data_IF_709899798584
#
_entry.id   IF_709899798584
#
_cell.length_a   1.000
_cell.length_b   1.000
_cell.length_c   1.000
_cell.angle_alpha   90.00
_cell.angle_beta   90.00
_cell.angle_gamma   90.00
#
_symmetry.space_group_name_H-M   'P 1'
#
loop_
_entity.id
_entity.type
_entity.pdbx_description
1 polymer ?
#
# COMPACT_ATOMS: atom_id res chain seq x y z
N UNK A 1 9.46 4.97 16.20
CA UNK A 1 8.67 4.43 15.34
C UNK A 1 8.80 5.48 13.93
N UNK A 2 10.21 4.72 13.39
CA UNK A 2 9.74 5.66 12.10
C UNK A 2 8.66 5.50 11.33
N UNK A 3 7.58 6.00 10.90
CA UNK A 3 6.24 5.99 10.20
C UNK A 3 6.69 6.34 8.87
N UNK A 4 6.33 6.03 8.11
CA UNK A 4 6.47 6.01 6.54
C UNK A 4 5.62 7.05 5.98
N UNK A 5 6.14 7.80 4.65
CA UNK A 5 4.95 8.44 4.41
C UNK A 5 3.93 8.28 3.97
N UNK A 6 3.58 7.06 2.99
CA UNK A 6 2.81 6.00 2.98
C UNK A 6 2.10 5.22 4.52
N UNK A 7 2.73 5.64 5.41
CA UNK A 7 1.43 4.84 6.38
C UNK A 7 1.38 6.59 6.96
N UNK A 8 1.29 7.58 6.99
CA UNK A 8 1.12 8.86 7.14
C UNK A 8 -0.11 9.05 6.73
N UNK A 9 -0.04 8.92 5.02
CA UNK A 9 -1.04 8.91 4.24
C UNK A 9 -2.10 8.13 4.04
N UNK A 10 -1.64 6.48 4.48
CA UNK A 10 -2.83 5.87 4.89
C UNK A 10 -3.50 5.99 5.82
N UNK A 11 -3.44 6.53 7.01
CA UNK A 11 -3.87 7.20 8.40
C UNK A 11 -4.54 7.82 8.45
N UNK A 12 -4.33 8.99 7.61
CA UNK A 12 -5.45 10.02 7.48
C UNK A 12 -6.69 10.06 7.04
N UNK A 13 -6.22 9.07 5.70
CA UNK A 13 -7.20 9.01 4.67
C UNK A 13 -8.49 8.49 5.67
N UNK A 14 -7.56 6.86 6.00
CA UNK A 14 -8.93 6.21 6.86
C UNK A 14 -9.30 7.20 8.40
N UNK A 15 -8.57 7.60 8.96
CA UNK A 15 -9.29 8.71 10.28
C UNK A 15 -10.25 9.46 9.32
N UNK A 16 -9.60 10.10 8.42
CA UNK A 16 -10.93 11.06 7.65
C UNK A 16 -12.28 10.53 7.13
N UNK A 17 -12.42 9.39 6.99
CA UNK A 17 -13.56 8.38 6.59
C UNK A 17 -14.60 8.49 7.74
N UNK A 18 -13.74 8.01 8.71
CA UNK A 18 -14.53 7.61 10.04
C UNK A 18 -14.99 9.09 10.83
N UNK A 19 -14.20 9.79 10.67
CA UNK A 19 -14.21 11.14 11.83
C UNK A 19 -15.60 11.63 10.86
N UNK A 20 -15.68 11.93 9.64
CA UNK A 20 -16.41 12.45 8.51
C UNK A 20 -17.70 11.65 8.18
N UNK A 21 -17.88 10.52 8.45
CA UNK A 21 -19.01 9.54 7.91
C UNK A 21 -20.30 10.00 8.25
N UNK A 22 -21.60 10.23 8.04
CA UNK A 22 -23.17 10.05 7.98
C UNK A 22 -22.73 8.27 8.71
N UNK A 23 -22.87 8.24 9.79
CA UNK A 23 -22.99 6.50 10.58
C UNK A 23 -24.96 6.32 10.09
N UNK A 24 -25.78 7.63 10.19
CA UNK A 24 -27.34 7.56 9.75
C UNK A 24 -27.44 6.78 8.36
N UNK A 25 -26.39 6.84 7.39
CA UNK A 25 -26.65 6.53 5.90
C UNK A 25 -26.09 5.08 5.65
N UNK A 26 -27.51 4.54 5.39
CA UNK A 26 -26.78 3.19 4.32
C UNK A 26 -25.88 2.46 3.65
N UNK A 27 -25.62 3.47 3.56
CA UNK A 27 -24.82 3.72 2.18
C UNK A 27 -23.12 3.60 2.80
N UNK A 28 -22.73 2.40 2.51
CA UNK A 28 -21.07 2.01 2.96
C UNK A 28 -20.31 3.09 2.52
N UNK A 29 -18.95 3.12 3.51
CA UNK A 29 -17.97 4.04 2.78
C UNK A 29 -17.06 3.01 2.09
N UNK A 30 -16.50 3.89 0.99
CA UNK A 30 -15.69 2.86 0.02
C UNK A 30 -14.22 3.25 -0.01
N UNK A 31 -13.40 2.66 0.30
CA UNK A 31 -11.89 2.44 -0.25
C UNK A 31 -11.20 2.10 -1.80
N UNK A 32 -11.17 2.29 -2.96
CA UNK A 32 -10.41 2.14 -3.83
C UNK A 32 -8.94 1.85 -3.94
N UNK A 33 -8.52 1.19 -4.40
CA UNK A 33 -6.73 1.46 -4.77
C UNK A 33 -7.11 0.82 -6.11
N UNK A 34 -6.46 1.52 -7.11
CA UNK A 34 -6.22 1.12 -8.40
C UNK A 34 -4.62 1.43 -8.69
N UNK A 35 -4.00 1.36 -9.65
CA UNK A 35 -2.43 1.29 -10.07
C UNK A 35 -2.01 2.55 -9.77
N UNK A 36 -2.86 3.86 -9.97
CA UNK A 36 -2.22 4.99 -10.60
C UNK A 36 -2.62 6.23 -8.91
N UNK A 37 -3.55 5.52 -8.59
CA UNK A 37 -4.78 6.38 -7.23
C UNK A 37 -5.24 5.33 -6.79
N UNK A 38 -5.38 6.07 -5.63
CA UNK A 38 -6.16 5.57 -3.91
C UNK A 38 -7.40 6.79 -4.00
N UNK A 39 -8.34 6.29 -4.19
CA UNK A 39 -9.93 6.95 -4.29
C UNK A 39 -10.96 6.40 -2.74
N UNK A 40 -11.30 7.31 -2.05
CA UNK A 40 -12.24 7.18 -1.10
C UNK A 40 -13.37 7.69 -1.41
N UNK A 41 -14.75 6.99 -1.15
CA UNK A 41 -16.26 7.86 -1.23
C UNK A 41 -16.76 7.38 -0.15
N UNK A 42 -17.27 8.88 0.91
CA UNK A 42 -17.73 8.48 2.18
C UNK A 42 -19.02 9.61 1.52
N UNK A 43 -20.14 8.59 2.27
CA UNK A 43 -21.54 9.65 2.63
C UNK A 43 -21.35 10.35 3.53
N UNK A 44 -21.87 12.03 3.28
CA UNK A 44 -22.13 12.89 4.68
C UNK A 44 -22.87 14.13 4.04
N UNK A 45 -23.23 14.63 5.19
CA UNK A 45 -23.85 16.02 5.33
C UNK A 45 -22.81 16.87 4.49
N UNK A 46 -22.79 17.85 3.62
CA UNK A 46 -22.36 18.29 2.96
C UNK A 46 -22.17 19.97 4.11
N UNK A 47 -20.89 20.68 4.66
CA UNK A 47 -21.12 22.18 4.84
C UNK A 47 -20.82 22.84 3.77
N UNK A 48 -20.22 22.87 3.07
CA UNK A 48 -20.31 23.22 1.86
C UNK A 48 -19.91 22.12 0.37
N UNK A 49 -19.99 22.83 -0.67
CA UNK A 49 -19.92 22.01 -1.95
C UNK A 49 -18.58 22.32 -2.41
N UNK A 50 -17.93 21.52 -3.21
CA UNK A 50 -16.45 21.41 -3.98
C UNK A 50 -14.76 21.51 -3.63
N UNK A 51 -14.21 21.68 -4.00
CA UNK A 51 -12.73 21.62 -3.78
C UNK A 51 -12.64 22.23 -2.34
N UNK A 52 -11.90 21.55 -1.21
CA UNK A 52 -11.19 21.70 -0.14
C UNK A 52 -9.57 21.83 -0.40
N UNK A 53 -9.55 22.84 -0.10
CA UNK A 53 -8.28 23.63 -0.36
C UNK A 53 -7.15 23.51 1.36
N UNK A 54 -5.72 22.95 1.12
CA UNK A 54 -5.21 23.29 2.68
C UNK A 54 -5.29 24.76 3.37
N UNK A 55 -5.45 25.58 2.54
CA UNK A 55 -5.11 26.74 3.44
C UNK A 55 -6.70 27.30 3.75
N UNK A 56 -7.68 27.07 3.15
CA UNK A 56 -9.36 27.46 3.10
C UNK A 56 -9.71 26.54 4.30
N UNK A 57 -9.27 25.81 5.01
CA UNK A 57 -9.70 24.24 5.20
C UNK A 57 -10.01 24.60 6.84
N UNK A 58 -11.25 25.07 7.18
CA UNK A 58 -11.83 25.04 8.62
C UNK A 58 -11.80 23.56 9.34
N UNK A 59 -11.40 23.53 9.93
CA UNK A 59 -11.86 21.79 10.81
C UNK A 59 -12.79 21.48 11.33
N UNK A 60 -13.89 20.83 11.14
CA UNK A 60 -15.01 20.30 11.74
C UNK A 60 -15.61 18.83 12.10
N UNK A 61 -14.79 18.17 12.79
CA UNK A 61 -15.56 16.51 12.59
C UNK A 61 -17.05 16.21 12.71
N UNK A 62 -17.74 15.68 11.68
CA UNK A 62 -19.08 15.02 12.07
C UNK A 62 -19.19 14.30 13.02
N UNK A 63 -18.13 13.09 13.86
CA UNK A 63 -18.08 12.67 14.80
C UNK A 63 -16.83 12.62 15.96
N UNK A 64 -17.37 14.17 16.38
CA UNK A 64 -16.08 14.48 17.27
C UNK A 64 -15.41 13.77 18.58
N UNK A 65 -16.79 12.28 18.96
CA UNK A 65 -15.59 11.40 19.48
C UNK A 65 -15.08 10.43 18.92
N UNK A 66 -15.20 10.13 17.77
CA UNK A 66 -14.24 9.85 17.11
C UNK A 66 -12.80 10.53 17.04
N UNK A 67 -13.21 11.11 16.50
CA UNK A 67 -11.91 12.52 16.91
C UNK A 67 -10.78 12.06 17.90
N UNK A 68 -11.61 12.28 18.58
CA UNK A 68 -10.87 12.34 20.01
C UNK A 68 -10.51 11.17 20.96
N UNK A 69 -11.15 10.08 20.07
CA UNK A 69 -10.39 8.34 20.44
C UNK A 69 -9.07 8.24 19.38
N UNK A 70 -9.24 8.65 18.21
CA UNK A 70 -7.93 8.46 17.00
C UNK A 70 -6.76 9.77 18.32
N UNK A 71 -7.51 10.68 18.12
CA UNK A 71 -6.37 12.01 19.27
C UNK A 71 -5.40 11.25 20.50
N UNK A 72 -6.62 10.70 21.13
CA UNK A 72 -6.23 9.95 22.40
C UNK A 72 -4.77 8.37 21.97
N UNK A 73 -5.10 7.79 21.37
CA UNK A 73 -3.99 6.65 20.96
C UNK A 73 -3.13 7.56 19.71
N UNK A 74 -3.14 8.65 19.81
CA UNK A 74 -2.13 9.03 18.76
C UNK A 74 -1.53 9.10 17.63
N UNK A 75 -3.20 8.92 16.72
CA UNK A 75 -3.39 8.29 15.22
C UNK A 75 -3.61 9.48 14.37
N UNK A 76 -4.57 10.62 15.32
CA UNK A 76 -4.54 11.95 14.52
C UNK A 76 -3.93 12.70 15.38
N UNK A 77 -2.81 14.28 14.83
CA UNK A 77 -2.46 15.26 15.30
C UNK A 77 -3.81 16.14 15.88
N UNK A 78 -3.50 17.49 16.06
CA UNK A 78 -4.93 18.52 16.26
C UNK A 78 -5.76 18.50 15.37
N UNK A 79 -6.89 18.84 15.60
CA UNK A 79 -8.14 19.35 14.48
C UNK A 79 -7.51 19.88 13.26
N UNK A 80 -7.74 19.24 12.41
CA UNK A 80 -7.44 19.73 10.77
C UNK A 80 -5.81 19.65 10.89
N UNK A 81 -4.96 18.53 10.69
CA UNK A 81 -3.75 18.22 10.67
C UNK A 81 -3.96 17.23 9.05
N UNK A 82 -5.20 16.61 9.68
CA UNK A 82 -5.29 15.11 8.32
C UNK A 82 -5.08 16.34 7.16
N UNK A 83 -5.71 17.14 6.31
CA UNK A 83 -5.59 17.90 5.56
C UNK A 83 -4.43 18.17 4.97
N UNK A 84 -3.68 19.09 5.91
CA UNK A 84 -2.86 19.65 5.66
C UNK A 84 -1.84 18.70 5.20
N UNK A 85 -1.58 17.31 6.25
CA UNK A 85 -0.67 16.11 6.12
C UNK A 85 -0.88 16.22 4.95
N UNK A 86 -2.33 15.61 4.00
CA UNK A 86 -2.08 14.94 2.41
C UNK A 86 -2.01 15.82 1.58
N UNK A 87 -1.58 16.95 1.63
CA UNK A 87 -1.53 17.92 0.93
C UNK A 87 0.20 18.23 0.87
N UNK A 88 0.66 18.18 2.41
CA UNK A 88 1.90 18.13 2.31
C UNK A 88 2.88 17.12 2.34
N UNK A 89 2.04 15.65 2.47
CA UNK A 89 2.74 14.48 2.13
C UNK A 89 2.39 13.75 1.11
N UNK A 90 1.32 13.89 0.09
CA UNK A 90 1.29 13.08 -1.15
C UNK A 90 2.00 13.72 -2.54
N UNK A 91 2.62 14.65 -2.06
CA UNK A 91 3.49 15.34 -3.82
C UNK A 91 4.69 14.72 -3.70
N UNK A 92 4.95 13.80 -1.91
CA UNK A 92 6.78 13.65 -1.67
C UNK A 92 6.42 12.14 -1.89
N UNK A 93 5.15 11.83 -1.60
CA UNK A 93 5.05 10.66 -2.23
C UNK A 93 4.87 9.91 -3.68
N UNK A 94 4.16 10.68 -4.10
CA UNK A 94 3.90 10.49 -6.01
C UNK A 94 4.81 11.54 -6.87
N UNK A 95 5.96 11.67 -6.26
CA UNK A 95 6.17 12.72 -7.21
C UNK A 95 6.29 14.04 -8.12
N UNK A 96 5.13 14.51 -6.92
CA UNK A 96 4.99 16.10 -7.28
C UNK A 96 3.10 15.56 -7.95
N UNK A 97 2.46 14.31 -7.19
CA UNK A 97 1.35 14.34 -7.70
C UNK A 97 0.52 15.13 -6.83
N UNK A 98 -0.79 15.69 -6.50
CA UNK A 98 -1.38 16.13 -5.45
C UNK A 98 -2.91 15.71 -5.01
N UNK A 99 -3.05 15.60 -4.01
CA UNK A 99 -4.33 14.97 -3.41
C UNK A 99 -5.86 15.82 -3.72
N UNK A 100 -6.50 15.20 -3.92
CA UNK A 100 -8.07 16.20 -4.59
C UNK A 100 -8.57 15.91 -3.03
N UNK A 101 -9.19 16.23 -2.86
CA UNK A 101 -10.72 16.43 -1.87
C UNK A 101 -11.65 17.38 -2.00
N UNK A 102 -12.80 16.66 -2.18
CA UNK A 102 -14.01 16.85 -2.53
C UNK A 102 -14.68 16.81 -1.73
N UNK A 103 -16.00 18.18 -0.97
CA UNK A 103 -16.99 17.64 -0.32
C UNK A 103 -18.40 18.02 -0.87
N UNK A 104 -18.62 16.95 -1.35
CA UNK A 104 -20.63 17.00 -1.62
C UNK A 104 -21.58 15.75 -0.90
N UNK A 105 -22.33 15.36 -1.12
CA UNK A 105 -23.29 14.37 -0.62
C UNK A 105 -22.47 13.38 -0.34
N UNK A 106 -21.62 12.94 -1.40
CA UNK A 106 -20.12 11.93 -1.18
C UNK A 106 -19.11 12.94 -0.88
N UNK A 107 -18.62 12.80 0.05
CA UNK A 107 -17.09 13.24 0.59
C UNK A 107 -16.33 12.22 -0.38
N UNK A 108 -15.37 12.76 -1.37
CA UNK A 108 -13.92 11.87 -1.94
C UNK A 108 -12.85 12.61 -1.70
N UNK A 109 -11.73 11.88 -1.32
CA UNK A 109 -10.82 12.11 -1.35
C UNK A 109 -10.02 10.80 -2.58
N UNK A 110 -8.96 11.73 -3.89
CA UNK A 110 -8.26 11.09 -4.60
C UNK A 110 -6.69 11.53 -4.60
N UNK A 111 -5.88 10.62 -4.15
CA UNK A 111 -4.81 10.38 -3.55
C UNK A 111 -4.11 9.58 -4.42
N UNK A 112 -3.11 10.19 -5.14
CA UNK A 112 -2.42 9.78 -6.48
C UNK A 112 -1.22 8.89 -5.97
N UNK A 113 -1.00 7.73 -6.83
CA UNK A 113 -0.12 7.10 -6.22
C UNK A 113 1.22 6.73 -6.92
N UNK A 114 2.36 6.67 -6.73
CA UNK A 114 4.51 6.23 -7.24
C UNK A 114 3.60 5.05 -7.83
N UNK A 115 3.84 5.41 -9.18
CA UNK A 115 4.13 4.25 -10.43
C UNK A 115 5.31 3.77 -9.96
N UNK A 116 6.12 4.43 -9.44
CA UNK A 116 7.63 3.38 -9.26
C UNK A 116 7.16 2.51 -8.04
N UNK A 117 6.73 2.64 -6.84
CA UNK A 117 5.97 2.33 -5.78
C UNK A 117 5.37 0.62 -6.13
N UNK A 118 3.99 1.08 -7.12
CA UNK A 118 3.20 0.40 -7.73
C UNK A 118 4.20 -0.64 -8.54
N UNK A 119 4.71 -0.40 -9.12
CA UNK A 119 5.67 -1.41 -10.03
C UNK A 119 6.57 -2.29 -8.99
N UNK A 120 7.05 -1.99 -7.60
CA UNK A 120 8.45 -2.16 -7.13
C UNK A 120 7.27 -3.31 -6.05
N UNK A 121 6.11 -3.13 -5.93
CA UNK A 121 4.80 -3.86 -5.43
C UNK A 121 4.56 -5.00 -6.08
N UNK A 122 4.61 -4.87 -7.46
CA UNK A 122 4.28 -6.16 -8.83
C UNK A 122 5.92 -6.58 -8.65
N UNK A 123 6.59 -6.57 -8.70
CA UNK A 123 7.84 -6.78 -9.18
C UNK A 123 8.35 -7.54 -8.19
N UNK A 124 8.03 -7.57 -6.96
CA UNK A 124 7.55 -8.70 -5.69
C UNK A 124 6.84 -9.63 -6.21
N UNK A 125 6.35 -10.06 -6.74
CA UNK A 125 5.37 -11.42 -7.41
C UNK A 125 5.92 -11.37 -8.82
N UNK A 126 6.89 -10.89 -9.34
CA UNK A 126 7.05 -11.52 -10.17
C UNK A 126 8.74 -12.25 -10.24
N UNK A 127 9.01 -12.82 -10.95
CA UNK A 127 10.88 -13.39 -10.74
C UNK A 127 11.14 -12.82 -11.20
N UNK A 128 12.53 -12.00 -11.09
CA UNK A 128 13.43 -11.42 -11.56
C UNK A 128 14.64 -12.53 -13.03
N UNK A 129 14.54 -12.06 -14.58
CA UNK A 129 15.08 -12.64 -15.02
C UNK A 129 15.89 -14.13 -14.47
N UNK A 130 16.72 -13.64 -13.46
CA UNK A 130 17.67 -14.59 -13.25
C UNK A 130 16.53 -15.71 -12.08
N UNK A 131 15.98 -15.16 -11.68
CA UNK A 131 15.15 -15.83 -10.57
C UNK A 131 14.37 -17.03 -11.34
N UNK A 132 14.02 -16.60 -12.53
CA UNK A 132 13.05 -16.96 -13.33
C UNK A 132 13.37 -18.34 -14.14
N UNK A 133 14.99 -18.17 -14.59
CA UNK A 133 15.95 -18.89 -14.82
C UNK A 133 15.97 -20.09 -14.02
N UNK A 134 16.75 -19.81 -12.78
CA UNK A 134 16.40 -20.81 -11.26
C UNK A 134 15.20 -21.83 -11.04
N UNK A 135 13.94 -20.80 -11.52
CA UNK A 135 12.58 -22.05 -11.38
C UNK A 135 12.68 -22.70 -12.52
N UNK A 136 12.75 -22.19 -13.83
CA UNK A 136 12.64 -23.54 -15.25
C UNK A 136 13.30 -24.26 -15.22
N UNK A 137 14.81 -24.17 -14.53
CA UNK A 137 15.91 -25.36 -14.27
C UNK A 137 15.47 -26.32 -12.50
N UNK A 138 14.51 -25.70 -12.09
CA UNK A 138 13.70 -26.73 -10.99
C UNK A 138 12.94 -27.15 -11.68
N UNK A 139 11.96 -26.60 -12.57
CA UNK A 139 11.08 -27.62 -13.53
C UNK A 139 11.05 -28.32 -13.67
N UNK A 140 12.53 -28.30 -14.82
CA UNK A 140 13.37 -29.52 -15.38
C UNK A 140 13.36 -30.55 -14.32
N UNK A 141 14.12 -30.08 -13.47
CA UNK A 141 14.86 -31.19 -12.34
C UNK A 141 14.35 -30.69 -11.24
N UNK A 142 13.69 -31.29 -10.38
CA UNK A 142 13.02 -31.42 -9.17
C UNK A 142 14.25 -31.96 -8.38
N UNK A 143 15.05 -32.47 -8.49
CA UNK A 143 16.17 -32.79 -8.01
C UNK A 143 17.70 -32.13 -8.05
N UNK A 144 17.01 -30.44 -8.03
CA UNK A 144 18.34 -29.24 -8.62
C UNK A 144 18.83 -29.09 -7.36
N UNK A 145 20.30 -29.12 -7.27
CA UNK A 145 21.55 -28.89 -6.28
C UNK A 145 21.26 -27.25 -6.44
N UNK A 146 22.15 -27.11 -5.06
CA UNK A 146 22.71 -25.46 -4.88
C UNK A 146 23.70 -25.28 -5.77
N UNK A 147 24.46 -26.44 -5.88
CA UNK A 147 26.08 -26.46 -6.55
C UNK A 147 26.03 -26.30 -7.85
N UNK A 148 24.94 -26.89 -8.30
CA UNK A 148 24.37 -26.87 -9.43
C UNK A 148 23.78 -25.83 -10.16
N UNK A 149 22.88 -24.95 -9.74
CA UNK A 149 22.78 -23.57 -9.60
C UNK A 149 24.00 -22.47 -10.03
N UNK A 150 24.58 -22.82 -8.68
CA UNK A 150 25.78 -21.89 -8.58
C UNK A 150 26.48 -21.58 -9.60
N UNK A 151 26.52 -23.18 -10.43
CA UNK A 151 27.78 -23.29 -11.67
C UNK A 151 27.06 -23.49 -12.31
N UNK A 152 26.15 -23.18 -12.96
CA UNK A 152 25.42 -22.74 -14.15
C UNK A 152 25.09 -20.81 -14.57
N UNK A 153 24.95 -20.64 -13.11
CA UNK A 153 24.72 -19.18 -13.06
C UNK A 153 25.88 -18.30 -12.86
N UNK A 154 26.82 -18.74 -12.58
CA UNK A 154 28.08 -18.48 -11.75
C UNK A 154 28.25 -17.26 -10.27
N UNK A 155 27.06 -17.28 -9.43
CA UNK A 155 26.69 -16.86 -8.25
C UNK A 155 26.87 -17.36 -6.53
N UNK A 156 26.84 -16.97 -6.02
CA UNK A 156 27.22 -17.30 -4.49
C UNK A 156 26.27 -17.79 -4.07
N UNK A 157 26.78 -18.77 -3.14
CA UNK A 157 25.74 -19.75 -2.32
C UNK A 157 24.59 -19.18 -1.78
N UNK A 158 24.81 -17.54 -1.22
CA UNK A 158 24.70 -16.91 -0.59
C UNK A 158 23.35 -15.95 -0.89
N UNK A 159 23.45 -16.07 -2.41
CA UNK A 159 22.52 -15.28 -3.43
C UNK A 159 21.25 -16.59 -4.13
N UNK A 160 21.76 -17.79 -3.82
CA UNK A 160 21.14 -18.71 -4.47
C UNK A 160 19.87 -19.04 -3.45
N UNK A 161 20.22 -19.09 -2.33
CA UNK A 161 19.43 -19.03 -1.10
C UNK A 161 18.66 -17.82 -1.16
N UNK A 162 18.88 -16.20 -1.30
CA UNK A 162 18.05 -15.10 -1.17
C UNK A 162 16.92 -15.49 -2.75
N UNK A 163 17.47 -16.10 -3.48
CA UNK A 163 16.48 -16.43 -4.77
C UNK A 163 15.45 -17.21 -4.64
N UNK A 164 15.89 -18.85 -3.93
CA UNK A 164 14.85 -19.44 -3.42
C UNK A 164 14.09 -19.16 -2.82
N UNK A 165 14.59 -18.82 -1.66
CA UNK A 165 13.21 -17.52 -0.63
C UNK A 165 12.02 -16.97 -1.89
N UNK A 166 12.76 -16.26 -2.48
CA UNK A 166 11.99 -15.11 -3.03
C UNK A 166 10.96 -16.31 -4.47
N UNK A 167 11.69 -17.38 -4.92
CA UNK A 167 11.01 -18.22 -6.08
C UNK A 167 9.45 -18.58 -5.07
N UNK A 168 9.65 -19.53 -4.03
CA UNK A 168 9.21 -19.85 -2.93
C UNK A 168 8.32 -19.15 -2.77
N UNK A 169 8.18 -17.77 -2.07
CA UNK A 169 7.13 -16.84 -2.06
C UNK A 169 6.45 -16.35 -3.23
N UNK A 170 6.67 -16.70 -4.70
CA UNK A 170 6.37 -16.15 -5.66
C UNK A 170 5.05 -17.15 -6.11
N UNK A 171 6.11 -18.22 -6.57
CA UNK A 171 5.64 -19.91 -7.05
C UNK A 171 4.17 -20.90 -6.28
N UNK A 172 5.14 -20.48 -4.61
CA UNK A 172 4.69 -21.68 -4.08
C UNK A 172 5.56 -22.52 -3.97
N UNK A 173 6.41 -22.94 -4.58
CA UNK A 173 7.62 -24.07 -5.00
C UNK A 173 8.58 -24.47 -3.31
N UNK A 174 8.66 -25.84 -3.10
CA UNK A 174 8.96 -25.75 -2.09
C UNK A 174 10.12 -26.82 -2.04
N UNK A 175 11.04 -26.30 -1.04
CA UNK A 175 12.44 -27.45 -1.24
C UNK A 175 12.62 -28.10 0.27
N UNK A 176 12.97 -29.10 0.22
CA UNK A 176 12.67 -30.06 1.94
C UNK A 176 14.41 -30.02 1.42
N UNK A 177 14.92 -30.03 2.60
CA UNK A 177 16.94 -29.98 3.03
C UNK A 177 17.10 -31.64 3.29
N UNK A 178 15.80 -32.37 4.06
CA UNK A 178 16.27 -33.78 3.71
C UNK A 178 16.22 -34.83 2.71
N UNK A 179 15.47 -34.55 2.11
CA UNK A 179 15.09 -34.83 0.90
C UNK A 179 15.98 -34.90 -0.79
N UNK A 180 16.42 -33.46 -0.21
CA UNK A 180 16.76 -32.12 -1.46
C UNK A 180 15.74 -32.31 -2.89
N UNK A 181 14.61 -32.22 -2.58
CA UNK A 181 13.42 -32.36 -3.44
C UNK A 181 12.99 -31.15 -3.46
N UNK A 182 12.50 -30.61 -4.73
CA UNK A 182 11.58 -29.74 -5.02
C UNK A 182 9.89 -30.89 -4.88
N UNK A 183 9.03 -29.26 -4.56
CA UNK A 183 7.90 -29.42 -4.56
C UNK A 183 7.44 -28.24 -5.57
N UNK A 184 6.30 -28.83 -6.25
CA UNK A 184 5.68 -27.83 -7.09
C UNK A 184 4.11 -27.61 -7.23
N UNK A 185 3.50 -26.09 -6.63
CA UNK A 185 2.18 -26.88 -6.52
C UNK A 185 1.35 -26.23 -7.56
#
# INVERSE_FOLDING_TARGET
MNTSIRGIISREVIAYILVNRDFSSAFPAKVIIDRDWLKTENWCIPRRHGNIMSDEFTPYPKNPLIQQFFANIGRTDTIGSGVRNLYKYTPIYSDGGKPELIEDDVFRITIPLDKVAADEGREQKTLSEREQKIYNMICENLHLSVEQVMAELDISRATVFRDYAKIKKVTGAMYDKKTSIWTLD
#
